data_IF_954276755777
#
_entry.id   IF_954276755777
#
_cell.length_a   1.000
_cell.length_b   1.000
_cell.length_c   1.000
_cell.angle_alpha   90.00
_cell.angle_beta   90.00
_cell.angle_gamma   90.00
#
_symmetry.space_group_name_H-M   'P 1'
#
loop_
_entity.id
_entity.type
_entity.pdbx_description
1 polymer ?
#
# COMPACT_ATOMS: atom_id res chain seq x y z
N UNK A 1 -19.78 -20.44 2.10
CA UNK A 1 -20.46 -18.92 2.34
C UNK A 1 -22.60 -19.67 2.14
N UNK A 2 -23.14 -19.24 3.10
CA UNK A 2 -24.70 -19.34 3.25
C UNK A 2 -25.53 -19.42 1.98
N UNK A 3 -25.11 -18.59 1.16
CA UNK A 3 -25.77 -18.61 -0.66
C UNK A 3 -24.60 -18.07 -1.44
N UNK A 4 -24.74 -18.16 -2.62
CA UNK A 4 -24.31 -17.34 -3.61
C UNK A 4 -23.91 -15.99 -3.59
N UNK A 5 -24.91 -15.12 -2.97
CA UNK A 5 -24.70 -13.71 -2.93
C UNK A 5 -23.22 -13.48 -1.70
N UNK A 6 -23.44 -13.99 -0.86
CA UNK A 6 -22.35 -14.32 0.08
C UNK A 6 -21.19 -14.82 -0.26
N UNK A 7 -21.22 -15.35 -1.34
CA UNK A 7 -19.76 -16.76 -1.94
C UNK A 7 -19.52 -15.77 -3.71
N UNK A 8 -19.75 -16.51 -4.83
CA UNK A 8 -19.41 -16.35 -5.91
C UNK A 8 -19.63 -15.15 -6.84
N UNK A 9 -21.15 -14.52 -6.00
CA UNK A 9 -21.25 -14.07 -7.13
C UNK A 9 -21.32 -12.13 -5.54
N UNK A 10 -20.89 -12.13 -4.70
CA UNK A 10 -20.42 -11.23 -3.40
C UNK A 10 -19.75 -9.76 -4.69
N UNK A 11 -18.57 -10.10 -6.06
CA UNK A 11 -18.05 -9.78 -6.67
C UNK A 11 -18.68 -9.20 -7.80
N UNK A 12 -18.44 -8.34 -8.45
CA UNK A 12 -18.79 -7.63 -10.15
C UNK A 12 -18.05 -7.94 -11.17
N UNK A 13 -16.54 -7.93 -10.82
CA UNK A 13 -15.53 -8.54 -11.63
C UNK A 13 -15.70 -9.11 -12.97
N UNK A 14 -15.77 -10.42 -12.18
CA UNK A 14 -16.17 -11.58 -13.34
C UNK A 14 -16.98 -11.53 -14.22
N UNK A 15 -18.02 -10.95 -13.54
CA UNK A 15 -19.29 -10.26 -14.54
C UNK A 15 -18.78 -9.38 -15.60
N UNK A 16 -17.69 -7.99 -15.44
CA UNK A 16 -17.16 -7.42 -16.25
C UNK A 16 -16.41 -7.82 -17.02
N UNK A 17 -15.67 -9.20 -16.84
CA UNK A 17 -14.79 -9.49 -18.14
C UNK A 17 -12.97 -9.25 -16.59
N UNK A 18 -13.07 -8.75 -15.50
CA UNK A 18 -12.10 -8.32 -15.53
C UNK A 18 -11.31 -9.54 -14.83
N UNK A 19 -10.81 -10.11 -15.48
CA UNK A 19 -10.22 -11.79 -14.83
C UNK A 19 -8.88 -11.57 -14.82
N UNK A 20 -8.27 -11.65 -13.40
CA UNK A 20 -6.57 -11.49 -13.26
C UNK A 20 -6.53 -9.82 -12.81
N UNK A 21 -7.85 -9.19 -12.50
CA UNK A 21 -8.03 -8.21 -11.99
C UNK A 21 -7.74 -7.81 -10.32
N UNK A 22 -7.75 -8.75 -9.65
CA UNK A 22 -7.89 -9.02 -8.32
C UNK A 22 -6.84 -8.75 -7.63
N UNK A 23 -5.88 -9.37 -7.87
CA UNK A 23 -4.13 -9.39 -7.05
C UNK A 23 -3.80 -7.90 -7.52
N UNK A 24 -4.21 -7.07 -8.19
CA UNK A 24 -3.91 -5.67 -8.11
C UNK A 24 -4.13 -5.23 -6.80
N UNK A 25 -5.45 -5.57 -6.09
CA UNK A 25 -5.43 -4.85 -4.95
C UNK A 25 -4.53 -5.25 -3.81
N UNK A 26 -4.11 -6.73 -3.69
CA UNK A 26 -3.33 -7.12 -2.80
C UNK A 26 -1.94 -6.09 -2.84
N UNK A 27 -1.62 -6.31 -4.81
CA UNK A 27 -0.16 -5.47 -5.04
C UNK A 27 -0.21 -4.33 -4.50
N UNK A 28 -1.41 -3.72 -4.81
CA UNK A 28 -1.88 -1.93 -3.91
C UNK A 28 -1.66 -1.89 -2.85
N UNK A 29 -1.83 -2.89 -1.83
CA UNK A 29 -1.30 -2.49 -0.66
C UNK A 29 0.31 -2.89 -0.28
N UNK A 30 0.93 -3.84 -0.99
CA UNK A 30 2.52 -3.72 -0.74
C UNK A 30 3.28 -2.76 -1.04
N UNK A 31 2.59 -2.38 -2.50
CA UNK A 31 3.27 -0.64 -2.93
C UNK A 31 2.92 -0.02 -1.76
N UNK A 32 1.56 0.19 -1.65
CA UNK A 32 1.49 1.38 -0.52
C UNK A 32 2.29 1.23 1.11
N UNK A 33 2.61 0.07 1.77
CA UNK A 33 3.59 -0.13 2.75
C UNK A 33 5.11 0.39 2.01
N UNK A 34 5.66 -0.27 0.97
CA UNK A 34 6.73 0.27 1.10
C UNK A 34 6.99 1.47 0.18
N UNK A 35 6.22 2.25 -0.37
CA UNK A 35 6.67 3.78 -0.46
C UNK A 35 6.20 4.86 0.61
N UNK A 36 5.11 4.27 1.73
CA UNK A 36 5.12 4.62 2.62
C UNK A 36 6.43 4.11 3.84
N UNK A 37 6.69 3.40 3.30
CA UNK A 37 8.18 3.30 4.47
C UNK A 37 9.13 4.02 3.83
N UNK A 38 9.24 4.33 2.21
CA UNK A 38 10.43 5.36 1.42
C UNK A 38 9.71 6.69 1.86
N UNK A 39 8.49 7.35 1.84
CA UNK A 39 8.25 8.28 2.04
C UNK A 39 8.11 9.16 3.72
N UNK A 40 8.68 8.09 4.62
CA UNK A 40 8.66 8.11 6.32
C UNK A 40 10.01 8.52 6.09
N UNK A 41 10.75 7.78 5.71
CA UNK A 41 12.43 7.90 5.80
C UNK A 41 12.76 9.34 5.48
N UNK A 42 12.04 9.43 3.96
CA UNK A 42 12.28 10.72 3.26
C UNK A 42 12.11 12.18 4.37
N UNK A 43 10.75 12.28 4.79
CA UNK A 43 10.32 13.36 5.47
C UNK A 43 10.13 13.64 6.87
N UNK A 44 10.66 12.62 7.62
CA UNK A 44 11.26 11.94 9.09
C UNK A 44 10.22 12.05 10.16
N UNK A 45 9.33 11.04 9.91
CA UNK A 45 8.59 11.05 11.16
C UNK A 45 6.69 11.58 10.38
N UNK A 46 6.64 10.52 9.65
CA UNK A 46 4.87 11.04 9.01
C UNK A 46 3.61 11.17 10.33
N UNK A 47 4.14 9.56 11.32
CA UNK A 47 3.08 10.30 12.22
C UNK A 47 2.58 11.37 13.45
N UNK A 48 4.27 11.71 13.37
CA UNK A 48 4.06 13.15 14.29
C UNK A 48 3.57 13.98 13.61
N UNK A 49 3.40 13.94 12.12
CA UNK A 49 3.40 15.11 10.79
C UNK A 49 0.98 14.88 11.41
N UNK A 50 0.83 13.71 10.76
CA UNK A 50 -0.34 13.30 11.24
C UNK A 50 -1.03 13.74 12.36
N UNK A 51 -0.35 13.94 13.57
CA UNK A 51 -1.09 14.37 14.87
C UNK A 51 -1.05 15.66 15.19
N UNK A 52 -0.24 16.40 14.04
CA UNK A 52 -0.47 17.94 13.59
C UNK A 52 -1.93 17.98 12.98
N UNK A 53 -2.19 16.76 12.27
CA UNK A 53 -2.94 17.60 11.12
C UNK A 53 -2.09 17.99 9.55
N UNK A 54 -0.73 17.69 9.97
CA UNK A 54 -0.32 18.05 8.54
C UNK A 54 0.48 16.86 7.35
N UNK A 55 -0.63 16.70 6.52
CA UNK A 55 -0.79 16.17 5.20
C UNK A 55 0.16 16.33 3.98
N UNK A 56 0.33 17.83 3.94
CA UNK A 56 0.90 18.90 2.97
C UNK A 56 2.51 18.01 2.42
N UNK A 57 3.04 18.10 2.90
CA UNK A 57 4.58 17.62 2.83
C UNK A 57 4.67 15.97 2.42
N UNK A 58 3.56 14.93 2.54
CA UNK A 58 3.21 13.99 2.24
C UNK A 58 2.94 13.86 1.02
N UNK A 59 1.74 14.50 0.74
CA UNK A 59 1.06 14.72 -0.20
C UNK A 59 2.14 15.58 -1.50
N UNK A 60 2.93 16.66 -1.18
CA UNK A 60 3.67 17.24 -1.97
C UNK A 60 4.66 16.07 -2.41
N UNK A 61 5.61 15.00 -1.69
CA UNK A 61 6.27 14.28 -1.95
C UNK A 61 6.06 13.05 -3.11
N UNK A 62 4.14 12.64 -2.68
CA UNK A 62 3.72 11.60 -3.88
C UNK A 62 3.56 12.41 -4.84
N UNK A 63 3.27 13.11 -5.07
CA UNK A 63 3.07 14.15 -6.52
C UNK A 63 4.19 14.21 -7.18
N UNK A 64 5.69 14.63 -6.43
CA UNK A 64 6.77 14.61 -7.11
C UNK A 64 7.75 13.28 -7.73
N UNK A 65 7.11 12.63 -6.35
CA UNK A 65 7.87 11.15 -6.95
C UNK A 65 7.27 10.52 -7.47
N UNK A 66 5.98 10.33 -7.26
CA UNK A 66 5.27 8.96 -8.13
C UNK A 66 3.82 9.76 -9.40
N UNK A 67 3.44 10.96 -8.56
CA UNK A 67 2.54 11.07 -9.69
C UNK A 67 2.40 12.16 -10.90
N UNK A 68 3.63 12.71 -10.53
CA UNK A 68 3.76 13.66 -11.93
C UNK A 68 4.70 12.37 -12.93
N UNK A 69 5.13 11.20 -12.71
CA UNK A 69 5.61 10.26 -13.93
C UNK A 69 4.95 9.65 -14.48
N UNK A 70 3.77 9.56 -14.19
CA UNK A 70 2.40 9.15 -15.23
C UNK A 70 2.71 7.57 -15.26
N UNK A 71 2.81 7.32 -16.58
CA UNK A 71 3.10 5.87 -16.85
C UNK A 71 4.09 6.42 -17.35
N UNK A 72 5.07 7.14 -16.93
CA UNK A 72 6.88 6.97 -17.75
C UNK A 72 7.90 5.81 -17.47
N UNK A 73 7.08 5.12 -16.16
CA UNK A 73 7.39 4.36 -15.46
C UNK A 73 6.58 2.70 -15.01
N UNK A 74 7.07 1.70 -15.31
CA UNK A 74 6.07 0.61 -14.45
C UNK A 74 6.28 0.71 -13.38
N UNK A 75 5.23 0.24 -12.25
CA UNK A 75 5.11 0.27 -10.61
C UNK A 75 6.27 0.06 -9.93
N UNK A 76 6.87 -1.02 -10.27
CA UNK A 76 8.07 -2.01 -10.23
C UNK A 76 8.97 -1.18 -10.17
N UNK A 77 9.46 -0.68 -11.55
CA UNK A 77 10.40 0.71 -11.69
C UNK A 77 10.57 1.57 -10.70
N UNK A 78 9.10 2.27 -10.42
CA UNK A 78 9.04 3.42 -9.98
C UNK A 78 9.10 2.85 -8.46
N UNK A 79 9.12 1.70 -7.71
CA UNK A 79 9.38 1.37 -6.10
C UNK A 79 10.24 0.98 -6.06
N UNK A 80 11.10 0.20 -6.85
CA UNK A 80 12.37 0.10 -6.84
C UNK A 80 13.44 1.63 -7.17
N UNK A 81 13.24 2.70 -7.71
CA UNK A 81 13.47 3.35 -8.14
C UNK A 81 13.31 4.46 -6.70
N UNK A 82 12.28 4.42 -6.05
CA UNK A 82 11.88 5.42 -4.45
C UNK A 82 12.56 4.57 -3.15
N UNK A 83 12.26 3.23 -3.48
CA UNK A 83 12.36 2.75 -2.04
C UNK A 83 14.18 2.10 -2.40
N UNK A 84 15.11 2.07 -3.18
CA UNK A 84 16.04 1.03 -3.41
C UNK A 84 15.66 -0.51 -3.65
N UNK A 85 14.62 -1.23 -4.03
CA UNK A 85 14.34 -2.47 -3.43
C UNK A 85 13.70 -2.83 -4.24
N UNK A 86 13.49 -4.09 -5.21
CA UNK A 86 11.91 -4.53 -5.83
C UNK A 86 10.60 -4.55 -4.58
N UNK A 87 9.90 -4.92 -5.14
CA UNK A 87 8.33 -5.00 -4.50
C UNK A 87 8.57 -6.04 -3.50
N UNK A 88 8.19 -6.03 -2.19
CA UNK A 88 8.94 -6.53 -1.09
C UNK A 88 7.42 -6.70 0.10
N UNK A 89 7.22 -8.44 0.33
CA UNK A 89 6.00 -8.25 1.09
C UNK A 89 6.19 -7.47 2.99
N UNK A 90 7.69 -7.18 2.65
CA UNK A 90 7.96 -7.51 4.48
C UNK A 90 7.79 -6.13 4.69
N UNK A 91 7.61 -4.79 3.97
CA UNK A 91 6.99 -3.88 4.62
C UNK A 91 5.60 -3.93 5.19
N UNK A 92 4.83 -4.46 4.11
CA UNK A 92 3.36 -5.00 4.71
C UNK A 92 3.10 -5.45 5.97
N UNK A 93 3.91 -6.63 6.14
CA UNK A 93 3.88 -7.94 7.04
C UNK A 93 4.63 -6.65 8.63
N UNK A 94 5.77 -6.16 8.15
CA UNK A 94 5.66 -5.26 9.38
C UNK A 94 4.76 -3.84 9.80
N UNK A 95 4.13 -3.33 8.70
CA UNK A 95 2.59 -2.45 9.23
C UNK A 95 1.62 -2.75 9.93
N UNK A 96 1.03 -4.08 9.16
CA UNK A 96 0.27 -5.18 10.00
C UNK A 96 0.71 -5.92 11.51
N UNK A 97 1.48 -6.10 11.75
CA UNK A 97 2.08 -6.68 12.80
C UNK A 97 2.46 -5.21 14.06
N UNK A 98 3.07 -4.24 13.55
CA UNK A 98 3.35 -3.37 13.98
C UNK A 98 1.97 -2.53 14.81
N UNK A 99 0.59 -2.42 13.78
CA UNK A 99 -0.64 -1.73 13.71
C UNK A 99 -1.38 -3.15 14.58
N UNK A 100 -1.46 -4.14 14.58
CA UNK A 100 -2.24 -5.34 15.17
C UNK A 100 -2.00 -5.85 16.47
N UNK A 101 -0.60 -6.04 16.57
CA UNK A 101 -0.02 -6.70 17.65
C UNK A 101 -0.50 -6.24 18.96
N UNK A 102 -0.21 -4.99 19.08
CA UNK A 102 -0.66 -4.39 20.66
C UNK A 102 -1.97 -4.21 20.68
N UNK A 103 -3.06 -4.28 19.73
CA UNK A 103 -4.40 -3.81 20.09
C UNK A 103 -5.17 -5.67 20.17
N UNK A 104 -4.35 -6.40 19.46
CA UNK A 104 -4.82 -7.74 20.06
C UNK A 104 -3.93 -8.97 20.76
N UNK A 105 -2.90 -8.60 21.50
CA UNK A 105 -1.78 -8.40 22.29
C UNK A 105 -1.21 -10.48 22.00
N UNK A 106 -0.58 -9.90 20.51
CA UNK A 106 -0.62 -10.68 19.44
C UNK A 106 1.15 -11.06 19.42
N UNK A 107 2.05 -11.24 19.55
CA UNK A 107 3.35 -11.16 19.84
C UNK A 107 3.66 -11.19 17.88
N UNK A 108 4.34 -9.96 17.90
CA UNK A 108 5.48 -10.13 16.74
C UNK A 108 6.60 -10.57 16.70
N UNK A 109 6.13 -12.40 15.99
CA UNK A 109 6.94 -13.26 16.26
C UNK A 109 8.24 -12.73 14.93
#
# INVERSE_FOLDING_TARGET
PPNDTLGVLQDIHWSGGAIGYFPTYSLGNLYAAQLFAAADRALGGLDEMFARGEFLPLKTWLNENIHASGQCRSAAELAEHLTGEPLSHRHLIKHLRAKLGPLYGVAAG
#
